data_IF_683597164413
#
_entry.id   IF_683597164413
#
_cell.length_a   1.000
_cell.length_b   1.000
_cell.length_c   1.000
_cell.angle_alpha   90.00
_cell.angle_beta   90.00
_cell.angle_gamma   90.00
#
_symmetry.space_group_name_H-M   'P 1'
#
loop_
_entity.id
_entity.type
_entity.pdbx_description
1 polymer ?
#
# COMPACT_ATOMS: atom_id res chain seq x y z
N UNK A 1 36.27 -9.68 6.38
CA UNK A 1 36.22 -9.07 5.80
C UNK A 1 35.38 -9.51 4.75
N UNK A 2 34.34 -8.44 4.27
CA UNK A 2 33.70 -7.93 3.17
C UNK A 2 34.14 -8.40 1.59
N UNK A 3 34.16 -9.35 0.60
CA UNK A 3 34.67 -9.36 -0.68
C UNK A 3 34.18 -8.41 -1.07
N UNK A 4 34.66 -7.58 -2.20
CA UNK A 4 34.36 -6.50 -2.72
C UNK A 4 33.75 -6.69 -3.82
N UNK A 5 33.11 -8.41 -4.48
CA UNK A 5 32.47 -8.51 -5.01
C UNK A 5 30.90 -8.31 -4.58
N UNK A 6 30.86 -7.88 -3.02
CA UNK A 6 29.58 -8.43 -2.98
C UNK A 6 28.65 -7.09 -2.32
N UNK A 7 29.71 -6.30 -2.85
CA UNK A 7 28.89 -4.67 -3.10
C UNK A 7 28.57 -4.53 -4.46
N UNK A 8 28.71 -4.96 -5.03
CA UNK A 8 28.68 -4.92 -6.37
C UNK A 8 27.29 -5.99 -6.65
N UNK A 9 27.58 -7.04 -6.38
CA UNK A 9 26.21 -7.96 -6.20
C UNK A 9 24.90 -7.14 -5.73
N UNK A 10 24.84 -6.59 -4.56
CA UNK A 10 23.87 -5.65 -3.72
C UNK A 10 23.74 -4.92 -4.83
N UNK A 11 24.37 -3.81 -5.08
CA UNK A 11 24.01 -2.41 -5.94
C UNK A 11 23.35 -3.39 -7.07
N UNK A 12 23.89 -4.30 -7.96
CA UNK A 12 22.85 -5.09 -9.05
C UNK A 12 21.68 -5.62 -8.66
N UNK A 13 21.80 -6.13 -7.22
CA UNK A 13 20.40 -6.75 -7.14
C UNK A 13 19.30 -5.90 -6.76
N UNK A 14 19.65 -4.61 -6.19
CA UNK A 14 19.20 -3.00 -5.99
C UNK A 14 18.69 -2.54 -7.41
N UNK A 15 19.46 -2.90 -8.28
CA UNK A 15 18.83 -1.85 -9.77
C UNK A 15 17.73 -3.07 -10.16
N UNK A 16 17.99 -4.26 -10.30
CA UNK A 16 17.48 -5.28 -11.07
C UNK A 16 15.49 -4.82 -10.11
N UNK A 17 15.67 -4.96 -9.25
CA UNK A 17 14.39 -4.79 -8.37
C UNK A 17 13.46 -3.37 -8.58
N UNK A 18 14.43 -2.46 -8.91
CA UNK A 18 14.03 -1.19 -9.44
C UNK A 18 13.43 -1.03 -10.97
N UNK A 19 13.80 -1.90 -11.33
CA UNK A 19 13.80 -1.95 -13.22
C UNK A 19 12.44 -3.16 -13.16
N UNK A 20 12.36 -4.12 -11.87
CA UNK A 20 11.02 -4.87 -11.93
C UNK A 20 9.94 -3.36 -11.79
N UNK A 21 10.42 -2.40 -11.02
CA UNK A 21 8.96 -2.15 -10.52
C UNK A 21 8.58 -0.81 -11.51
N UNK A 22 9.58 -0.36 -12.34
CA UNK A 22 9.77 0.22 -13.81
C UNK A 22 8.79 -0.38 -14.43
N UNK A 23 9.18 -1.28 -14.61
CA UNK A 23 8.74 -2.24 -15.95
C UNK A 23 7.04 -2.80 -15.45
N UNK A 24 6.75 -2.61 -14.40
CA UNK A 24 5.84 -3.14 -13.78
C UNK A 24 4.58 -1.77 -13.94
N UNK A 25 5.18 -0.75 -13.63
CA UNK A 25 4.61 0.97 -14.21
C UNK A 25 4.15 1.35 -15.85
N UNK A 26 5.04 0.25 -16.35
CA UNK A 26 5.04 -0.12 -17.73
C UNK A 26 4.01 -0.97 -18.32
N UNK A 27 3.58 -1.75 -17.31
CA UNK A 27 2.44 -2.70 -17.41
C UNK A 27 2.78 -4.20 -17.62
N UNK A 28 4.22 -4.06 -17.48
CA UNK A 28 4.84 -5.24 -17.64
C UNK A 28 5.12 -5.98 -15.97
N UNK A 29 3.90 -6.01 -15.70
CA UNK A 29 3.65 -7.05 -14.04
C UNK A 29 4.70 -8.01 -13.71
N UNK A 30 5.70 -7.94 -12.38
CA UNK A 30 6.90 -8.90 -11.75
C UNK A 30 6.04 -9.63 -11.63
N UNK A 31 6.56 -10.97 -10.83
CA UNK A 31 6.01 -11.97 -9.81
C UNK A 31 7.17 -12.41 -8.67
N UNK A 32 6.91 -12.27 -7.42
CA UNK A 32 7.65 -12.28 -6.59
C UNK A 32 7.63 -13.44 -5.83
N UNK A 33 8.24 -14.32 -5.21
CA UNK A 33 7.97 -15.72 -4.08
C UNK A 33 7.30 -14.73 -2.77
N UNK A 34 7.04 -15.43 -2.35
CA UNK A 34 6.54 -15.05 -0.52
C UNK A 34 7.93 -14.65 0.20
N UNK A 35 9.53 -15.45 -0.27
CA UNK A 35 10.42 -15.44 0.35
C UNK A 35 11.39 -13.88 -0.16
N UNK A 36 11.40 -13.39 -1.97
CA UNK A 36 11.10 -12.54 -2.03
C UNK A 36 10.72 -10.98 -1.77
N UNK A 37 9.51 -11.33 -1.22
CA UNK A 37 8.17 -10.60 -1.14
C UNK A 37 8.97 -9.57 0.23
N UNK A 38 9.57 -10.30 0.98
CA UNK A 38 9.74 -9.60 2.48
C UNK A 38 11.07 -8.98 2.78
N UNK A 39 11.85 -9.64 1.75
CA UNK A 39 13.05 -9.13 1.55
C UNK A 39 13.06 -7.64 0.96
N UNK A 40 12.43 -7.83 -0.72
CA UNK A 40 12.69 -7.07 -1.53
C UNK A 40 11.33 -5.47 -1.14
N UNK A 41 10.48 -5.74 -0.74
CA UNK A 41 9.40 -5.14 -0.08
C UNK A 41 9.95 -3.82 0.90
N UNK A 42 10.96 -4.97 1.85
CA UNK A 42 11.75 -3.66 2.92
C UNK A 42 12.57 -2.61 2.48
N UNK A 43 13.70 -3.56 1.42
CA UNK A 43 14.78 -3.05 0.63
C UNK A 43 14.18 -1.39 -0.27
N UNK A 44 12.46 -1.63 -0.89
CA UNK A 44 12.31 -0.94 -1.36
C UNK A 44 11.58 0.31 -0.65
N UNK A 45 11.18 -0.42 0.03
CA UNK A 45 10.60 1.20 1.64
C UNK A 45 12.35 2.28 2.05
N UNK A 46 13.31 1.30 2.34
CA UNK A 46 14.24 2.24 2.67
C UNK A 46 14.82 3.15 1.24
N UNK A 47 13.98 3.30 -0.22
CA UNK A 47 14.27 4.07 -1.04
C UNK A 47 13.26 5.00 -2.18
N UNK A 48 12.26 4.84 -0.45
CA UNK A 48 11.10 5.67 -0.79
C UNK A 48 9.85 5.08 -1.35
N UNK A 49 10.03 3.68 -1.75
CA UNK A 49 8.81 3.36 -2.75
C UNK A 49 8.28 2.43 -1.73
N UNK A 50 7.19 2.59 -1.37
CA UNK A 50 6.06 1.96 -0.66
C UNK A 50 4.92 0.53 -1.30
N UNK A 51 5.46 -0.55 -1.88
CA UNK A 51 4.45 -1.51 -2.00
C UNK A 51 3.48 -1.36 -1.04
N UNK A 52 2.26 -2.00 -1.29
CA UNK A 52 1.03 -2.76 -0.61
C UNK A 52 -0.14 -3.26 -1.48
N UNK A 53 -0.54 -4.14 -0.59
CA UNK A 53 -1.65 -4.80 -1.48
C UNK A 53 -3.04 -4.20 -1.26
N UNK A 54 -3.86 -4.09 -2.33
CA UNK A 54 -5.38 -3.45 -1.76
C UNK A 54 -5.54 -3.35 -0.27
N UNK A 55 -5.78 -4.62 -0.04
CA UNK A 55 -6.10 -5.01 1.50
C UNK A 55 -5.64 -4.13 2.67
N UNK A 56 -3.96 -3.83 2.49
CA UNK A 56 -3.29 -3.10 3.22
C UNK A 56 -3.40 -2.10 2.96
N UNK A 57 -3.54 -1.03 1.75
CA UNK A 57 -4.04 -0.10 1.13
C UNK A 57 -5.16 0.54 1.78
N UNK A 58 -6.13 -0.56 1.63
CA UNK A 58 -7.64 -0.47 2.53
C UNK A 58 -7.77 -0.09 4.06
N UNK A 59 -6.87 -0.90 4.56
CA UNK A 59 -6.80 -0.62 6.46
C UNK A 59 -6.44 0.50 6.87
N UNK A 60 -4.98 1.28 5.98
CA UNK A 60 -4.59 2.17 5.88
C UNK A 60 -4.71 3.48 5.68
N UNK A 61 -6.48 3.57 5.49
CA UNK A 61 -7.22 4.50 4.65
C UNK A 61 -6.86 5.10 3.47
N UNK A 62 -6.29 4.66 2.38
CA UNK A 62 -6.27 4.92 1.13
C UNK A 62 -6.72 4.01 0.34
N UNK A 63 -7.14 5.03 -0.61
CA UNK A 63 -7.75 3.75 -1.81
C UNK A 63 -7.08 4.39 -3.49
N UNK A 64 -7.28 3.00 -4.38
CA UNK A 64 -6.39 3.52 -5.48
C UNK A 64 -7.04 4.55 -6.03
N UNK A 65 -6.43 5.30 -7.53
CA UNK A 65 -6.88 5.99 -8.23
C UNK A 65 -7.30 5.69 -9.34
N UNK A 66 -8.14 5.91 -9.77
CA UNK A 66 -9.35 5.20 -10.99
C UNK A 66 -8.21 5.04 -12.49
N UNK A 67 -8.64 3.58 -12.44
CA UNK A 67 -7.58 3.34 -14.11
C UNK A 67 -6.39 2.43 -12.80
N UNK A 68 -6.48 2.94 -11.77
CA UNK A 68 -5.16 2.48 -11.16
C UNK A 68 -4.33 0.53 -11.48
N UNK A 69 -3.32 0.12 -12.14
CA UNK A 69 -2.88 -1.60 -12.97
C UNK A 69 -2.29 -1.32 -11.57
N UNK A 70 -1.96 -2.82 -11.29
CA UNK A 70 -0.83 -3.82 -10.81
C UNK A 70 0.71 -3.80 -10.60
N UNK A 71 1.77 -2.90 -10.13
CA UNK A 71 3.09 -3.12 -10.40
C UNK A 71 3.41 -4.39 -10.80
N UNK A 72 3.02 -5.35 -10.05
CA UNK A 72 3.18 -6.78 -9.56
C UNK A 72 2.33 -7.32 -8.72
N UNK A 73 2.78 -9.08 -8.97
CA UNK A 73 2.42 -9.97 -7.95
C UNK A 73 2.80 -10.28 -6.97
N UNK A 74 2.48 -10.55 -5.28
CA UNK A 74 3.34 -11.35 -4.19
C UNK A 74 2.19 -12.66 -4.15
N UNK A 75 3.35 -13.35 -4.43
CA UNK A 75 2.78 -15.02 -3.97
C UNK A 75 2.91 -15.29 -2.40
N UNK A 76 1.71 -15.55 -1.89
CA UNK A 76 1.53 -16.24 -0.67
C UNK A 76 1.61 -17.67 -0.79
N UNK A 77 2.43 -18.49 -0.25
CA UNK A 77 2.42 -20.14 0.19
C UNK A 77 1.62 -20.27 1.21
N UNK A 78 0.31 -20.68 1.25
CA UNK A 78 -0.43 -21.30 1.99
C UNK A 78 0.02 -23.10 1.97
N UNK A 79 -0.74 -23.94 2.71
CA UNK A 79 -0.20 -25.37 3.16
C UNK A 79 -1.02 -26.27 1.60
N UNK A 80 -2.35 -25.86 0.89
CA UNK A 80 -3.17 -26.39 -0.18
C UNK A 80 -2.74 -25.36 -1.08
N UNK A 81 -2.76 -24.47 -1.11
CA UNK A 81 -2.80 -23.26 -2.74
C UNK A 81 -1.87 -22.22 -2.49
N UNK A 82 -1.37 -21.42 -3.93
CA UNK A 82 -0.82 -20.26 -3.81
C UNK A 82 -2.41 -19.32 -4.35
N UNK A 83 -2.10 -18.29 -3.30
CA UNK A 83 -2.29 -17.23 -3.03
C UNK A 83 -1.81 -15.81 -4.20
N UNK A 84 -1.85 -15.39 -5.67
CA UNK A 84 -1.29 -14.10 -5.78
C UNK A 84 -2.16 -13.28 -5.49
N UNK A 85 -1.24 -11.87 -4.62
CA UNK A 85 -2.01 -11.00 -4.41
C UNK A 85 -1.34 -9.67 -4.76
N UNK A 86 -2.16 -8.88 -6.12
CA UNK A 86 -1.74 -7.71 -6.35
C UNK A 86 -0.99 -6.37 -5.93
N UNK A 87 -0.05 -6.08 -5.87
CA UNK A 87 0.56 -4.87 -5.60
C UNK A 87 0.94 -3.53 -6.37
N UNK A 88 0.55 -2.45 -5.45
CA UNK A 88 0.55 -1.07 -6.07
C UNK A 88 1.62 -0.09 -5.21
N UNK A 89 1.83 0.89 -5.63
CA UNK A 89 2.63 1.93 -5.24
C UNK A 89 2.03 3.05 -4.54
N UNK A 90 2.58 2.58 -3.21
CA UNK A 90 1.23 3.89 -2.53
C UNK A 90 1.44 5.17 -2.85
N UNK A 91 2.26 6.10 -2.90
CA UNK A 91 3.02 7.02 -3.09
C UNK A 91 2.20 7.49 -4.66
N UNK A 92 2.13 6.40 -5.56
CA UNK A 92 1.95 7.11 -6.79
C UNK A 92 -0.22 6.65 -6.78
N UNK A 93 0.08 5.50 -6.92
CA UNK A 93 -1.44 4.51 -7.47
C UNK A 93 -2.45 5.17 -6.62
N UNK A 94 -2.23 5.28 -4.91
CA UNK A 94 -3.60 5.46 -3.89
C UNK A 94 -3.17 6.97 -3.79
N UNK A 95 -5.00 7.58 -3.19
CA UNK A 95 -5.14 8.62 -2.65
C UNK A 95 -6.00 8.55 -1.03
N UNK A 96 -5.47 9.08 0.02
CA UNK A 96 -5.75 8.76 1.15
C UNK A 96 -7.04 9.30 0.92
N UNK A 97 -8.23 8.46 1.74
CA UNK A 97 -9.87 8.96 1.91
C UNK A 97 -9.99 9.69 3.22
N UNK A 98 -10.65 10.78 2.86
CA UNK A 98 -10.45 11.41 4.11
C UNK A 98 -11.54 10.87 5.07
N UNK A 99 -11.06 10.35 6.66
CA UNK A 99 -11.51 9.97 7.05
C UNK A 99 -13.06 10.65 7.27
N UNK A 100 -14.27 10.04 7.24
CA UNK A 100 -15.61 10.97 7.85
C UNK A 100 -15.67 11.20 9.27
N UNK A 101 -14.50 10.91 9.69
CA UNK A 101 -14.70 11.22 11.59
C UNK A 101 -13.72 12.53 11.63
N UNK A 102 -13.22 13.03 11.08
CA UNK A 102 -12.69 14.58 11.04
C UNK A 102 -13.86 15.52 10.50
N UNK A 103 -15.40 14.96 10.75
CA UNK A 103 -16.36 15.84 11.22
C UNK A 103 -16.92 16.38 12.34
N UNK A 104 -16.42 17.45 13.16
CA UNK A 104 -16.84 17.55 14.55
C UNK A 104 -18.35 18.53 14.40
N UNK A 105 -19.12 18.06 13.52
CA UNK A 105 -20.25 18.97 13.11
C UNK A 105 -21.25 18.45 14.02
N UNK A 106 -21.64 19.06 14.98
CA UNK A 106 -23.00 19.73 15.13
C UNK A 106 -23.80 18.41 16.03
N UNK A 107 -23.18 17.98 17.12
CA UNK A 107 -24.21 17.62 18.30
C UNK A 107 -25.21 18.60 18.70
N UNK A 108 -26.09 19.22 18.00
CA UNK A 108 -27.19 20.19 18.61
C UNK A 108 -27.94 19.19 19.36
N UNK A 109 -27.84 19.24 20.57
CA UNK A 109 -29.00 18.51 21.38
C UNK A 109 -29.93 19.62 21.40
N UNK A 110 -30.87 18.80 21.20
CA UNK A 110 -32.32 19.53 21.30
C UNK A 110 -32.38 20.32 22.57
N UNK A 111 -32.36 21.48 23.48
CA UNK A 111 -32.86 22.13 24.42
C UNK A 111 -34.53 21.53 24.10
N UNK A 112 -34.88 20.43 24.54
CA UNK A 112 -36.33 20.37 24.97
C UNK A 112 -36.63 21.46 26.51
N UNK A 113 -37.77 21.60 26.81
CA UNK A 113 -38.18 21.95 27.60
C UNK A 113 -38.32 23.65 27.75
N UNK A 114 -38.99 24.31 27.63
CA UNK A 114 -40.01 25.99 28.32
C UNK A 114 -41.36 25.15 27.66
N UNK A 115 -42.30 24.39 29.21
CA UNK A 115 -43.76 24.88 29.17
C UNK A 115 -43.88 26.09 29.72
N UNK A 116 -44.44 26.67 29.10
CA UNK A 116 -45.03 28.02 30.12
C UNK A 116 -46.66 28.29 29.54
N UNK A 117 -47.44 27.51 30.97
CA UNK A 117 -49.22 27.83 31.04
C UNK A 117 -49.45 29.25 31.53
N UNK A 118 -50.73 29.60 30.74
CA UNK A 118 -51.29 30.34 30.76
C UNK A 118 -51.93 30.73 29.77
N UNK A 119 -53.66 30.99 29.63
CA UNK A 119 -54.56 32.03 30.84
C UNK A 119 -55.55 30.81 30.45
#
# INVERSE_FOLDING_TARGET
MASPNTAKERIAAIQRMLNDVVDGLDGNGFSWSAAQRDERVSLLEHVGITLRTKTQLNAMGYRLKHGAQPVGVARYKAPLHCYEEPLYILEYQCVAVPNASANPQKNKQPTDGSFSPNE
#
